data_IF_287056941129
#
_entry.id   IF_287056941129
#
_cell.length_a   1.000
_cell.length_b   1.000
_cell.length_c   1.000
_cell.angle_alpha   90.00
_cell.angle_beta   90.00
_cell.angle_gamma   90.00
#
_symmetry.space_group_name_H-M   'P 1'
#
loop_
_entity.id
_entity.type
_entity.pdbx_description
1 polymer ?
#
# COMPACT_ATOMS: atom_id res chain seq x y z
N UNK A 1 -18.42 34.82 13.75
CA UNK A 1 -18.56 33.46 13.56
C UNK A 1 -18.04 32.74 12.51
N UNK A 2 -17.11 33.24 11.21
CA UNK A 2 -16.60 33.15 10.39
C UNK A 2 -15.46 32.13 10.41
N UNK A 3 -14.32 32.21 11.32
CA UNK A 3 -13.62 31.35 11.73
C UNK A 3 -13.33 29.66 12.00
N UNK A 4 -14.44 29.55 13.20
CA UNK A 4 -14.66 28.33 12.99
C UNK A 4 -14.98 27.05 12.33
N UNK A 5 -15.99 27.68 11.61
CA UNK A 5 -16.70 27.07 10.55
C UNK A 5 -15.81 27.13 9.22
N UNK A 6 -14.69 27.56 8.80
CA UNK A 6 -13.61 27.58 8.31
C UNK A 6 -12.84 26.72 8.33
N UNK A 7 -12.33 26.26 9.69
CA UNK A 7 -11.44 25.53 10.27
C UNK A 7 -11.95 23.89 10.30
N UNK A 8 -13.04 23.97 10.86
CA UNK A 8 -13.39 22.36 11.06
C UNK A 8 -13.77 21.91 9.08
N UNK A 9 -14.12 22.81 8.68
CA UNK A 9 -14.51 22.03 6.81
C UNK A 9 -12.80 22.21 6.52
N UNK A 10 -12.30 22.57 6.68
CA UNK A 10 -10.59 22.54 6.25
C UNK A 10 -10.06 21.10 7.11
N UNK A 11 -10.35 20.52 8.06
CA UNK A 11 -10.02 19.67 9.26
C UNK A 11 -10.51 18.13 8.61
N UNK A 12 -11.79 18.54 8.09
CA UNK A 12 -12.69 17.14 7.58
C UNK A 12 -12.27 16.96 6.43
N UNK A 13 -11.85 17.63 5.39
CA UNK A 13 -11.75 17.69 3.60
C UNK A 13 -10.35 17.02 3.74
N UNK A 14 -9.69 17.47 4.81
CA UNK A 14 -7.80 16.72 4.89
C UNK A 14 -7.90 15.26 5.73
N UNK A 15 -8.95 15.04 6.51
CA UNK A 15 -9.26 13.53 6.90
C UNK A 15 -9.87 12.95 6.01
N UNK A 16 -10.49 13.18 4.96
CA UNK A 16 -11.14 12.63 4.23
C UNK A 16 -10.27 12.08 3.17
N UNK A 17 -9.31 12.80 2.85
CA UNK A 17 -8.55 12.34 1.69
C UNK A 17 -7.41 11.87 2.44
N UNK A 18 -6.96 11.93 3.45
CA UNK A 18 -6.12 11.13 4.34
C UNK A 18 -7.17 9.75 4.37
N UNK A 19 -7.67 9.73 4.52
CA UNK A 19 -8.87 8.18 4.48
C UNK A 19 -8.77 7.13 3.10
N UNK A 20 -9.06 8.19 1.97
CA UNK A 20 -9.00 7.52 0.48
C UNK A 20 -7.64 7.00 0.30
N UNK A 21 -6.52 7.65 0.73
CA UNK A 21 -5.04 7.70 0.20
C UNK A 21 -4.54 5.92 0.74
N UNK A 22 -4.93 6.18 2.81
CA UNK A 22 -5.14 4.86 3.20
C UNK A 22 -5.30 3.87 2.86
N UNK A 23 -6.77 3.59 2.19
CA UNK A 23 -7.60 2.96 2.10
C UNK A 23 -7.07 1.90 0.70
N UNK A 24 -6.67 2.81 -0.58
CA UNK A 24 -5.71 2.56 -1.66
C UNK A 24 -4.46 1.43 -1.36
N UNK A 25 -4.04 2.19 -0.16
CA UNK A 25 -2.85 1.10 0.46
C UNK A 25 -3.05 -0.15 0.93
N UNK A 26 -3.99 -0.72 1.80
CA UNK A 26 -4.53 -1.41 2.44
C UNK A 26 -5.13 -2.56 1.28
N UNK A 27 -5.66 -1.83 0.06
CA UNK A 27 -6.48 -2.83 -0.96
C UNK A 27 -5.22 -3.61 -1.99
N UNK A 28 -3.99 -2.74 -1.65
CA UNK A 28 -2.90 -2.59 -3.25
C UNK A 28 -1.94 -3.40 -2.47
N UNK A 29 -1.42 -3.54 -1.02
CA UNK A 29 -0.56 -3.79 -0.85
C UNK A 29 -0.32 -4.31 0.40
N UNK A 30 -1.78 -4.83 1.33
CA UNK A 30 -1.94 -5.98 2.30
C UNK A 30 -2.58 -6.68 1.98
N UNK A 31 -1.97 -8.38 2.58
CA UNK A 31 -3.61 -9.47 2.50
C UNK A 31 -2.96 -9.84 4.20
N UNK A 32 -3.61 -10.49 4.63
CA UNK A 32 -3.39 -11.23 5.90
C UNK A 32 -2.90 -12.74 5.56
N UNK A 33 -3.20 -13.22 3.90
CA UNK A 33 -2.78 -14.64 3.40
C UNK A 33 -2.65 -14.28 2.43
N UNK A 34 -1.52 -14.74 1.56
CA UNK A 34 -2.02 -14.65 -0.02
C UNK A 34 -0.82 -16.06 -0.34
N UNK A 35 -1.08 -17.03 -1.21
CA UNK A 35 -0.23 -17.52 -2.04
C UNK A 35 0.41 -17.68 -3.19
N UNK A 36 1.42 -18.02 -3.67
CA UNK A 36 1.82 -17.72 -4.89
C UNK A 36 1.36 -17.61 -6.19
N UNK A 37 0.02 -18.23 -6.21
CA UNK A 37 -1.03 -18.71 -7.21
C UNK A 37 -2.02 -17.34 -7.34
N UNK A 38 -1.73 -17.03 -5.99
CA UNK A 38 -3.41 -16.15 -6.09
C UNK A 38 -3.27 -14.58 -6.71
N UNK A 39 -1.72 -14.29 -7.48
CA UNK A 39 -1.66 -13.56 -8.13
C UNK A 39 -2.66 -12.67 -9.43
N UNK A 40 -3.13 -13.52 -10.04
CA UNK A 40 -4.14 -13.56 -11.19
C UNK A 40 -6.07 -13.30 -10.67
N UNK A 41 -5.51 -13.65 -8.92
CA UNK A 41 -7.11 -13.40 -8.52
C UNK A 41 -6.62 -11.64 -7.79
N UNK A 42 -5.76 -11.64 -6.90
CA UNK A 42 -5.64 -10.77 -6.15
C UNK A 42 -5.46 -9.33 -6.66
N UNK A 43 -4.93 -9.68 -7.58
CA UNK A 43 -4.64 -8.14 -8.71
C UNK A 43 -6.31 -7.66 -9.33
N UNK A 44 -7.31 -8.48 -9.34
CA UNK A 44 -8.21 -7.82 -10.35
C UNK A 44 -8.91 -6.91 -9.41
N UNK A 45 -8.65 -6.85 -7.86
CA UNK A 45 -9.10 -5.81 -6.71
C UNK A 45 -7.82 -4.64 -6.43
N UNK A 46 -6.62 -4.72 -7.41
CA UNK A 46 -5.49 -3.78 -7.14
C UNK A 46 -6.02 -2.57 -8.72
N UNK A 47 -6.58 -3.28 -9.55
CA UNK A 47 -6.94 -2.22 -11.11
C UNK A 47 -8.42 -1.49 -10.76
N UNK A 48 -7.91 -0.23 -10.08
CA UNK A 48 -9.56 0.68 -10.15
C UNK A 48 -8.92 2.01 -10.58
N UNK A 49 -7.96 2.41 -11.30
CA UNK A 49 -8.18 3.89 -11.45
C UNK A 49 -7.94 3.76 -13.59
N UNK A 50 -8.49 4.48 -14.27
CA UNK A 50 -8.27 4.11 -16.03
C UNK A 50 -7.93 2.60 -16.76
N UNK A 51 -8.50 1.62 -16.23
CA UNK A 51 -7.91 0.67 -16.63
C UNK A 51 -6.74 0.22 -17.08
N UNK A 52 -6.26 0.62 -16.39
CA UNK A 52 -4.57 0.36 -16.65
C UNK A 52 -4.18 -0.83 -15.78
N UNK A 53 -3.50 -1.60 -15.96
CA UNK A 53 -3.00 -3.05 -15.67
C UNK A 53 -1.62 -2.40 -15.13
N UNK A 54 -1.60 -2.77 -13.66
CA UNK A 54 0.24 -1.62 -13.02
C UNK A 54 0.74 -2.89 -13.85
N UNK A 55 2.25 -2.73 -13.60
CA UNK A 55 3.14 -3.43 -14.24
C UNK A 55 3.40 -4.52 -12.52
N UNK A 56 3.59 -3.74 -11.70
CA UNK A 56 3.70 -4.62 -10.69
C UNK A 56 3.12 -4.66 -9.38
N UNK A 57 2.93 -5.60 -8.40
CA UNK A 57 2.58 -5.01 -7.33
C UNK A 57 2.98 -6.11 -6.38
N UNK A 58 3.29 -5.34 -5.34
CA UNK A 58 3.97 -6.11 -3.67
C UNK A 58 2.75 -6.21 -3.15
N UNK A 59 2.57 -7.37 -2.44
CA UNK A 59 1.90 -8.03 -1.16
C UNK A 59 2.96 -8.18 0.13
N UNK A 60 2.33 -7.14 1.44
CA UNK A 60 2.82 -7.52 2.32
C UNK A 60 1.93 -8.59 2.96
N UNK A 61 2.38 -9.86 3.28
CA UNK A 61 1.60 -10.65 4.05
C UNK A 61 1.87 -10.61 5.29
N UNK A 62 0.83 -9.91 6.16
CA UNK A 62 1.22 -9.75 7.65
C UNK A 62 -0.18 -9.23 8.20
N UNK A 63 -0.61 -8.84 9.53
CA UNK A 63 -1.39 -8.15 10.29
C UNK A 63 -1.62 -6.86 10.13
N UNK A 64 -2.53 -6.14 9.85
CA UNK A 64 -2.50 -4.61 9.49
C UNK A 64 -1.81 -4.27 11.09
N UNK A 65 -1.97 -4.65 12.18
CA UNK A 65 -0.95 -3.80 13.23
C UNK A 65 0.46 -4.06 12.75
N UNK A 66 0.85 -4.98 12.38
CA UNK A 66 2.51 -5.29 11.91
C UNK A 66 2.62 -4.41 10.54
N UNK A 67 1.71 -4.20 9.56
CA UNK A 67 2.44 -3.08 8.20
C UNK A 67 2.09 -1.45 9.12
N UNK A 68 0.73 -1.06 10.08
CA UNK A 68 1.04 0.15 10.45
C UNK A 68 2.50 0.62 11.73
N UNK A 69 2.72 -0.84 12.61
CA UNK A 69 4.08 -1.00 13.04
C UNK A 69 5.20 -0.37 11.92
N UNK A 70 5.48 -0.44 11.08
CA UNK A 70 6.36 -0.15 10.37
C UNK A 70 6.33 1.51 10.37
N UNK A 71 5.60 2.33 10.24
CA UNK A 71 5.27 3.72 10.59
C UNK A 71 5.08 4.09 12.10
N UNK A 72 6.00 3.58 12.68
CA UNK A 72 7.10 3.92 13.82
C UNK A 72 7.90 4.77 14.25
N UNK A 73 7.76 5.72 14.55
CA UNK A 73 9.14 6.86 14.29
C UNK A 73 10.30 6.19 14.70
N UNK A 74 10.69 4.84 15.26
CA UNK A 74 12.02 3.86 15.37
C UNK A 74 12.64 3.95 14.25
N UNK A 75 11.58 3.76 13.02
CA UNK A 75 11.69 3.04 11.73
C UNK A 75 11.77 4.12 10.86
N UNK A 76 12.03 4.74 10.91
CA UNK A 76 11.85 6.08 9.90
C UNK A 76 13.48 6.14 9.45
N UNK A 77 13.69 6.13 7.87
CA UNK A 77 15.02 6.22 7.37
C UNK A 77 15.31 7.45 6.61
N UNK A 78 14.21 8.56 6.05
CA UNK A 78 14.39 9.82 5.68
C UNK A 78 13.19 10.31 5.18
N UNK A 79 13.19 11.52 5.99
CA UNK A 79 11.63 12.34 5.64
C UNK A 79 10.48 11.10 6.00
N UNK A 80 9.47 11.03 5.20
CA UNK A 80 8.25 9.78 5.14
C UNK A 80 8.70 8.70 4.93
N UNK A 81 9.70 8.42 4.49
CA UNK A 81 10.14 7.18 4.26
C UNK A 81 10.48 6.41 5.77
N UNK A 82 9.76 4.86 5.75
CA UNK A 82 9.86 4.13 6.46
C UNK A 82 10.56 2.65 6.29
N UNK A 83 11.36 1.80 6.89
CA UNK A 83 11.09 0.61 6.50
C UNK A 83 11.19 0.14 7.83
N UNK A 84 10.59 -1.22 7.71
CA UNK A 84 10.08 -2.94 8.44
C UNK A 84 11.57 -2.76 9.19
N UNK A 85 11.67 -3.10 10.74
CA UNK A 85 12.44 -3.50 11.25
C UNK A 85 12.88 -4.73 10.98
N UNK A 86 12.11 -5.80 11.27
CA UNK A 86 12.35 -7.22 10.72
C UNK A 86 11.97 -6.95 9.34
N UNK A 87 12.64 -8.60 8.55
CA UNK A 87 11.92 -8.96 7.20
C UNK A 87 10.86 -9.27 7.08
N UNK A 88 10.10 -8.95 6.52
CA UNK A 88 8.23 -9.33 6.19
C UNK A 88 8.19 -10.20 4.96
N UNK A 89 7.18 -11.42 4.88
CA UNK A 89 6.45 -12.03 3.94
C UNK A 89 5.79 -10.84 3.23
N UNK A 90 6.52 -11.08 2.00
CA UNK A 90 6.57 -10.10 0.69
C UNK A 90 5.66 -11.64 -0.46
N UNK A 91 4.92 -11.19 -1.66
CA UNK A 91 4.15 -11.52 -2.86
C UNK A 91 4.40 -10.48 -3.55
N UNK A 92 5.30 -10.45 -4.48
CA UNK A 92 5.36 -9.74 -5.43
C UNK A 92 4.69 -9.89 -6.89
N UNK A 93 3.89 -9.61 -7.38
CA UNK A 93 2.99 -9.75 -8.89
C UNK A 93 3.29 -9.67 -9.84
N UNK A 94 3.74 -9.81 -11.32
CA UNK A 94 3.86 -8.64 -12.29
C UNK A 94 3.36 -9.45 -13.43
N UNK A 95 2.54 -8.16 -14.11
CA UNK A 95 2.15 -8.46 -15.25
C UNK A 95 2.50 -9.33 -16.39
N UNK A 96 1.61 -10.26 -16.74
CA UNK A 96 2.19 -11.10 -18.13
C UNK A 96 1.47 -10.26 -19.20
N UNK A 97 0.45 -9.92 -19.56
CA UNK A 97 -0.51 -9.58 -20.16
C UNK A 97 -1.37 -8.29 -19.82
N UNK A 98 -1.32 -7.33 -20.82
CA UNK A 98 -2.03 -5.89 -20.52
C UNK A 98 -3.68 -6.04 -21.23
N UNK A 99 -3.99 -7.01 -22.10
CA UNK A 99 -5.21 -7.06 -22.10
C UNK A 99 -5.38 -8.54 -23.20
N UNK A 100 -6.44 -9.36 -21.68
CA UNK A 100 -7.05 -8.67 -20.57
C UNK A 100 -5.76 -8.78 -19.51
N UNK A 101 -5.68 -7.90 -18.63
CA UNK A 101 -4.58 -7.57 -18.03
C UNK A 101 -4.25 -9.62 -16.71
N UNK A 102 -3.17 -9.97 -17.21
CA UNK A 102 -2.87 -11.35 -16.59
C UNK A 102 -1.45 -11.50 -15.78
N UNK A 103 -1.51 -11.78 -14.61
CA UNK A 103 -0.37 -11.60 -13.66
C UNK A 103 -0.33 -12.73 -12.79
N UNK A 104 1.27 -12.88 -12.80
CA UNK A 104 2.04 -14.46 -12.24
C UNK A 104 2.71 -13.74 -11.21
N UNK A 105 3.23 -14.76 -10.85
CA UNK A 105 4.13 -14.30 -9.67
C UNK A 105 5.75 -14.03 -10.17
N UNK A 106 6.10 -12.61 -9.27
CA UNK A 106 7.61 -12.88 -9.76
C UNK A 106 8.76 -12.68 -8.58
N UNK A 107 8.31 -12.73 -7.81
CA UNK A 107 9.04 -13.42 -6.50
C UNK A 107 8.14 -13.10 -5.05
N UNK A 108 8.67 -14.18 -4.33
CA UNK A 108 8.33 -14.43 -2.94
C UNK A 108 9.18 -14.88 -1.88
N UNK A 109 8.89 -14.21 -0.96
CA UNK A 109 10.40 -14.61 0.26
C UNK A 109 10.14 -13.45 1.61
N UNK A 110 11.27 -13.76 2.37
CA UNK A 110 11.20 -12.23 3.20
C UNK A 110 12.16 -11.01 2.67
N UNK A 111 11.69 -9.88 3.32
CA UNK A 111 12.27 -8.51 2.62
C UNK A 111 11.70 -7.61 3.78
N UNK A 112 12.90 -6.92 4.06
CA UNK A 112 12.68 -5.63 4.61
C UNK A 112 11.53 -4.64 3.65
N UNK A 113 10.69 -4.38 4.03
CA UNK A 113 9.52 -3.59 3.75
C UNK A 113 10.16 -2.07 3.97
N UNK A 114 9.38 -0.99 2.72
CA UNK A 114 10.19 0.47 2.70
C UNK A 114 8.54 1.01 2.30
N UNK A 115 8.13 1.59 2.90
CA UNK A 115 6.61 2.34 2.98
C UNK A 115 6.91 3.76 3.10
N UNK A 116 6.02 4.90 2.64
CA UNK A 116 6.06 6.36 2.97
C UNK A 116 4.52 6.16 3.96
N UNK A 117 4.67 7.15 4.66
CA UNK A 117 3.96 6.97 6.16
C UNK A 117 3.55 8.25 6.12
N UNK A 118 2.10 8.62 6.79
CA UNK A 118 1.50 9.56 6.81
C UNK A 118 0.72 9.56 7.84
N UNK A 119 0.80 10.38 8.85
CA UNK A 119 0.20 10.72 10.25
C UNK A 119 -0.19 9.14 10.79
N UNK A 120 1.03 8.21 11.11
CA UNK A 120 1.28 7.00 11.31
C UNK A 120 0.42 5.67 10.46
N UNK A 121 0.43 6.16 9.86
CA UNK A 121 -0.32 5.12 8.20
C UNK A 121 0.62 5.13 7.05
N UNK A 122 0.94 3.74 6.77
CA UNK A 122 1.47 3.59 5.78
C UNK A 122 0.30 3.97 4.56
N UNK A 123 1.03 5.05 3.28
CA UNK A 123 0.02 5.65 2.44
C UNK A 123 0.84 5.35 0.93
N UNK A 124 2.05 4.75 0.60
CA UNK A 124 2.70 4.51 -0.15
C UNK A 124 3.40 3.26 -0.69
N UNK A 125 4.26 2.13 -1.13
CA UNK A 125 4.83 1.19 -1.17
C UNK A 125 6.13 1.98 -2.31
N UNK A 126 6.94 2.08 -1.34
CA UNK A 126 8.25 2.09 -2.46
C UNK A 126 8.49 1.57 -3.75
N UNK A 127 8.94 2.59 -4.78
CA UNK A 127 9.53 1.86 -5.73
C UNK A 127 8.28 1.10 -6.50
N UNK A 128 6.96 1.45 -6.16
CA UNK A 128 5.72 1.04 -7.26
C UNK A 128 4.71 1.79 -7.28
N UNK A 129 4.76 2.23 -8.92
CA UNK A 129 4.06 3.00 -9.37
C UNK A 129 3.23 2.50 -10.09
N UNK A 130 1.69 3.06 -10.81
CA UNK A 130 0.82 2.79 -11.84
C UNK A 130 1.64 2.96 -13.58
#
# INVERSE_FOLDING_TARGET
MGVAVKKTFAVLLIAAIAYTVTADFWQMHQRKRMERTDCANVMKGVSHLNAKCKAVNSFIIAPNKTVTGICDKKNRVKGDLYQSNEPLRVVKCKRISRVPCQYGLDQSGLAYVRVFCHLGQPWHYEGEHF
#
